data_IF_480151101722
#
_entry.id   IF_480151101722
#
_cell.length_a   1.000
_cell.length_b   1.000
_cell.length_c   1.000
_cell.angle_alpha   90.00
_cell.angle_beta   90.00
_cell.angle_gamma   90.00
#
_symmetry.space_group_name_H-M   'P 1'
#
loop_
_entity.id
_entity.type
_entity.pdbx_description
1 polymer ?
#
# COMPACT_ATOMS: atom_id res chain seq x y z
N UNK A 1 6.29 -11.77 16.73
CA UNK A 1 6.85 -11.63 15.41
C UNK A 1 6.22 -10.68 14.40
N UNK A 2 7.26 -9.75 14.24
CA UNK A 2 6.72 -8.49 12.90
C UNK A 2 5.99 -8.92 11.83
N UNK A 3 4.94 -8.11 11.40
CA UNK A 3 4.28 -9.09 10.47
C UNK A 3 5.35 -9.22 9.05
N UNK A 4 6.30 -8.00 8.71
CA UNK A 4 7.28 -8.13 7.90
C UNK A 4 8.79 -8.22 8.56
N UNK A 5 9.40 -9.18 8.38
CA UNK A 5 10.55 -9.55 9.36
C UNK A 5 12.03 -8.39 8.68
N UNK A 6 11.66 -8.31 7.42
CA UNK A 6 12.35 -6.84 7.71
C UNK A 6 11.60 -5.70 7.28
N UNK A 7 12.62 -4.56 8.10
CA UNK A 7 11.40 -3.40 8.36
C UNK A 7 11.58 -2.40 6.87
N UNK A 8 12.13 -2.80 5.29
CA UNK A 8 12.39 -2.20 4.78
C UNK A 8 12.74 -3.05 3.47
N UNK A 9 11.07 -2.58 2.48
CA UNK A 9 10.89 -3.26 1.58
C UNK A 9 11.37 -3.41 0.36
N UNK A 10 11.53 -4.03 -0.65
CA UNK A 10 12.25 -3.81 -1.59
C UNK A 10 12.03 -2.69 -2.50
N UNK A 11 12.98 -2.23 -3.23
CA UNK A 11 12.65 -1.04 -3.66
C UNK A 11 12.64 -0.96 -4.72
N UNK A 12 11.44 -0.09 -5.43
CA UNK A 12 11.06 -0.18 -6.61
C UNK A 12 11.74 1.04 -7.53
N UNK A 13 12.86 1.86 -7.23
CA UNK A 13 13.36 2.55 -7.71
C UNK A 13 13.26 3.89 -7.86
N UNK A 14 11.97 4.40 -6.89
CA UNK A 14 11.70 5.86 -6.92
C UNK A 14 11.04 6.06 -5.98
N UNK A 15 11.56 7.08 -5.45
CA UNK A 15 11.78 7.47 -3.73
C UNK A 15 10.57 7.99 -2.71
N UNK A 16 9.81 8.92 -3.51
CA UNK A 16 8.74 8.89 -3.17
C UNK A 16 7.90 7.25 -2.65
N UNK A 17 7.62 6.70 -4.03
CA UNK A 17 7.00 5.28 -3.60
C UNK A 17 7.52 4.56 -2.47
N UNK A 18 8.99 4.61 -2.71
CA UNK A 18 9.68 3.85 -1.38
C UNK A 18 9.48 3.88 -0.38
N UNK A 19 9.32 5.19 0.15
CA UNK A 19 8.98 5.79 1.63
C UNK A 19 7.75 5.77 1.81
N UNK A 20 6.75 5.35 1.04
CA UNK A 20 5.08 5.62 1.35
C UNK A 20 5.51 3.82 1.75
N UNK A 21 6.15 2.85 0.91
CA UNK A 21 5.93 1.74 0.80
C UNK A 21 6.83 1.20 2.75
N UNK A 22 7.54 2.10 2.85
CA UNK A 22 8.13 1.72 4.20
C UNK A 22 7.55 2.04 5.31
N UNK A 23 6.74 3.66 5.17
CA UNK A 23 5.67 3.58 6.48
C UNK A 23 4.75 2.85 6.30
N UNK A 24 4.19 2.15 4.91
CA UNK A 24 3.41 1.00 5.39
C UNK A 24 3.34 -0.43 5.76
N UNK A 25 4.71 -0.35 6.26
CA UNK A 25 5.55 -1.96 6.70
C UNK A 25 5.28 -1.49 8.08
N UNK A 26 5.98 -0.54 8.27
CA UNK A 26 6.06 0.01 9.81
C UNK A 26 4.72 -0.02 10.32
N UNK A 27 3.70 1.02 9.61
CA UNK A 27 1.99 0.50 10.31
C UNK A 27 1.68 -0.58 10.81
N UNK A 28 1.91 -1.79 9.53
CA UNK A 28 1.74 -3.06 9.78
C UNK A 28 2.42 -3.42 11.13
N UNK A 29 3.50 -3.50 10.92
CA UNK A 29 4.23 -3.80 11.88
C UNK A 29 4.16 -3.49 13.43
N UNK A 30 3.65 -2.32 13.74
CA UNK A 30 3.20 -1.49 15.50
C UNK A 30 1.90 -1.66 15.33
N UNK A 31 0.82 -2.17 14.49
CA UNK A 31 -0.62 -2.95 14.33
C UNK A 31 -0.49 -4.07 15.29
N UNK A 32 0.58 -5.12 15.00
CA UNK A 32 0.20 -6.80 15.13
C UNK A 32 0.98 -6.33 16.94
N UNK A 33 1.26 -5.42 18.12
CA UNK A 33 1.84 -5.25 18.96
C UNK A 33 0.42 -3.92 19.56
N UNK A 34 -0.50 -3.30 18.63
CA UNK A 34 -1.28 -2.56 19.91
C UNK A 34 -2.08 -3.32 19.95
N UNK A 35 -3.08 -2.53 21.41
CA UNK A 35 -3.92 -3.22 22.22
C UNK A 35 -5.48 -2.82 21.43
N UNK A 36 -6.17 -3.26 22.10
CA UNK A 36 -7.39 -3.69 21.49
C UNK A 36 -8.19 -1.75 20.86
N UNK A 37 -7.81 -1.38 22.30
CA UNK A 37 -8.49 0.15 22.42
C UNK A 37 -8.11 0.87 21.31
N UNK A 38 -6.56 1.08 21.30
CA UNK A 38 -5.91 1.45 20.54
C UNK A 38 -5.69 1.11 18.65
N UNK A 39 -6.48 0.05 18.52
CA UNK A 39 -6.42 -0.59 17.39
C UNK A 39 -7.42 0.02 15.89
N UNK A 40 -8.46 0.34 16.48
CA UNK A 40 -9.35 1.07 15.59
C UNK A 40 -8.74 2.58 14.76
N UNK A 41 -7.75 2.90 15.70
CA UNK A 41 -6.59 4.67 15.98
C UNK A 41 -5.85 4.26 13.97
N UNK A 42 -5.18 3.11 14.79
CA UNK A 42 -4.45 2.90 13.96
C UNK A 42 -4.65 2.17 12.45
N UNK A 43 -5.53 1.11 12.65
CA UNK A 43 -5.88 0.75 11.70
C UNK A 43 -6.77 1.85 10.25
N UNK A 44 -6.86 3.12 10.81
CA UNK A 44 -7.62 3.83 9.99
C UNK A 44 -6.31 4.90 9.54
N UNK A 45 -5.39 5.09 10.33
CA UNK A 45 -4.03 5.92 10.01
C UNK A 45 -3.25 4.43 8.76
N UNK A 46 -3.48 3.51 8.87
CA UNK A 46 -2.82 3.15 7.52
C UNK A 46 -3.81 2.73 6.38
N UNK A 47 -5.77 2.80 6.79
CA UNK A 47 -6.17 2.83 5.18
C UNK A 47 -5.62 4.54 5.13
N UNK A 48 -5.81 5.43 5.49
CA UNK A 48 -5.49 6.80 5.32
C UNK A 48 -4.06 6.85 4.41
N UNK A 49 -3.29 6.32 4.88
CA UNK A 49 -1.80 6.13 4.62
C UNK A 49 -1.96 5.46 2.86
N UNK A 50 -2.36 4.71 3.08
CA UNK A 50 -2.58 3.30 1.91
C UNK A 50 -3.15 4.56 0.78
N UNK A 51 -4.44 4.70 1.21
CA UNK A 51 -4.98 5.65 0.32
C UNK A 51 -4.39 7.20 -0.45
N UNK A 52 -3.94 7.83 0.40
CA UNK A 52 -3.06 8.69 0.26
C UNK A 52 -1.31 8.43 -0.80
N UNK A 53 -0.91 6.69 -0.63
CA UNK A 53 -0.01 6.51 -1.60
C UNK A 53 -0.53 5.98 -2.50
N UNK A 54 -1.96 5.97 -2.98
CA UNK A 54 -2.48 4.93 -4.29
C UNK A 54 -2.95 6.78 -5.20
N UNK A 55 -3.20 7.36 -4.29
CA UNK A 55 -3.72 8.82 -5.18
C UNK A 55 -1.91 9.46 -5.43
N UNK A 56 -0.88 8.95 -4.64
CA UNK A 56 0.14 10.03 -5.42
C UNK A 56 0.69 8.69 -6.91
N UNK A 57 0.13 7.51 -6.97
CA UNK A 57 0.44 7.11 -8.00
C UNK A 57 -0.13 6.82 -9.17
N UNK A 58 -1.61 7.11 -8.67
CA UNK A 58 -2.23 7.50 -9.32
C UNK A 58 -1.94 9.19 -10.27
N UNK A 59 -1.67 10.08 -9.59
CA UNK A 59 -1.02 11.14 -10.00
C UNK A 59 0.14 10.89 -11.13
N UNK A 60 0.79 10.30 -10.86
CA UNK A 60 2.14 9.58 -11.71
C UNK A 60 1.82 8.98 -12.88
N UNK A 61 0.99 7.83 -12.65
CA UNK A 61 0.58 7.05 -13.93
C UNK A 61 -0.32 8.40 -15.17
N UNK A 62 -1.14 8.76 -14.53
CA UNK A 62 -1.66 10.03 -15.20
C UNK A 62 -0.27 11.06 -15.81
N UNK A 63 0.44 11.40 -15.15
CA UNK A 63 1.69 12.42 -15.43
C UNK A 63 2.49 11.86 -16.94
N UNK A 64 2.52 10.82 -16.39
CA UNK A 64 3.72 9.77 -17.31
C UNK A 64 2.70 8.98 -18.30
N UNK A 65 1.37 8.61 -18.49
CA UNK A 65 0.63 8.55 -19.22
C UNK A 65 1.10 6.57 -19.39
N UNK A 66 0.73 6.42 -18.17
CA UNK A 66 1.18 4.82 -17.73
C UNK A 66 0.11 3.56 -18.75
N UNK A 67 0.30 2.91 -19.60
CA UNK A 67 -0.40 2.24 -20.35
C UNK A 67 -1.23 1.20 -20.00
N UNK A 68 -0.87 0.72 -18.52
CA UNK A 68 -1.72 -0.32 -17.80
C UNK A 68 -2.23 0.56 -16.06
N UNK A 69 -2.28 2.07 -16.27
CA UNK A 69 -3.10 3.07 -15.55
C UNK A 69 -4.69 2.44 -14.72
N UNK A 70 -5.41 1.53 -15.85
CA UNK A 70 -6.76 1.18 -15.35
C UNK A 70 -6.76 -0.27 -14.71
N UNK A 71 -5.98 -0.90 -14.83
CA UNK A 71 -5.65 -2.28 -14.51
C UNK A 71 -5.32 -1.87 -13.14
N UNK A 72 -3.89 -1.18 -12.60
CA UNK A 72 -3.31 -0.66 -11.62
C UNK A 72 -4.32 -0.06 -10.48
N UNK A 73 -4.87 1.27 -11.44
CA UNK A 73 -6.48 1.51 -10.19
C UNK A 73 -7.26 0.71 -10.04
N UNK A 74 -7.60 -0.07 -10.54
CA UNK A 74 -8.39 -1.44 -10.42
C UNK A 74 -8.08 -2.43 -9.31
N UNK A 75 -6.75 -2.54 -8.87
CA UNK A 75 -5.94 -3.05 -7.67
C UNK A 75 -6.12 -2.67 -6.44
N UNK A 76 -5.87 -0.91 -7.09
CA UNK A 76 -6.01 -0.05 -5.78
C UNK A 76 -7.72 0.30 -5.36
N UNK A 77 -7.97 0.16 -6.14
CA UNK A 77 -9.59 0.32 -5.35
C UNK A 77 -10.26 -0.83 -4.80
N UNK A 78 -9.96 -2.30 -5.39
CA UNK A 78 -10.22 -3.47 -5.09
C UNK A 78 -9.82 -3.74 -3.45
N UNK A 79 -8.38 -2.79 -3.20
CA UNK A 79 -7.82 -3.31 -1.62
C UNK A 79 -8.14 -2.24 -0.96
N UNK A 80 -8.92 -0.73 -1.07
CA UNK A 80 -9.35 0.17 -0.57
C UNK A 80 -10.67 -0.65 0.44
N UNK A 81 -11.52 -1.25 -0.88
CA UNK A 81 -12.76 -1.50 -0.56
C UNK A 81 -12.90 -2.76 0.59
N UNK A 82 -12.09 -3.74 0.58
CA UNK A 82 -11.48 -4.24 1.80
C UNK A 82 -10.84 -3.52 2.61
N UNK A 83 -10.17 -2.31 2.55
CA UNK A 83 -9.91 -1.84 3.89
C UNK A 83 -11.37 -1.11 4.44
N UNK A 84 -12.42 -0.91 3.53
CA UNK A 84 -13.68 0.12 4.18
C UNK A 84 -14.24 -1.05 4.89
N UNK A 85 -14.71 -2.53 4.73
CA UNK A 85 -15.26 -3.34 5.01
C UNK A 85 -14.94 -3.97 6.01
N UNK A 86 -13.05 -3.92 6.36
CA UNK A 86 -12.49 -4.35 7.61
C UNK A 86 -13.16 -3.54 8.15
N UNK A 87 -12.51 -2.16 7.80
CA UNK A 87 -13.05 -0.78 9.29
C UNK A 87 -14.38 -0.77 9.71
N UNK A 88 -15.13 -1.23 8.81
CA UNK A 88 -16.89 -1.27 9.46
C UNK A 88 -17.09 -2.35 10.03
N UNK A 89 -16.15 -3.19 9.90
CA UNK A 89 -15.71 -4.20 11.87
C UNK A 89 -15.18 -4.36 12.90
N UNK A 90 -13.89 -3.51 12.20
CA UNK A 90 -13.29 -2.78 13.31
C UNK A 90 -13.89 -1.80 14.09
N UNK A 91 -14.64 -1.32 13.59
CA UNK A 91 -15.39 0.20 14.12
C UNK A 91 -16.73 -0.62 15.01
N UNK A 92 -17.49 -1.46 14.96
CA UNK A 92 -18.15 -2.68 15.60
C UNK A 92 -17.43 -3.28 16.98
N UNK A 93 -16.16 -3.31 17.20
CA UNK A 93 -15.45 -4.07 17.79
C UNK A 93 -15.29 -5.22 17.75
N UNK A 94 -15.14 -5.90 16.04
CA UNK A 94 -14.79 -7.03 15.75
C UNK A 94 -13.31 -6.87 15.38
N UNK A 95 -12.64 -6.72 16.68
CA UNK A 95 -11.29 -6.04 16.31
C UNK A 95 -10.36 -8.14 15.45
N UNK A 96 -10.91 -9.18 15.36
CA UNK A 96 -10.30 -10.07 15.03
C UNK A 96 -10.35 -9.92 13.43
N UNK A 97 -11.24 -9.83 13.24
CA UNK A 97 -11.56 -9.85 11.71
C UNK A 97 -10.21 -8.36 11.05
N UNK A 98 -9.96 -7.56 11.94
CA UNK A 98 -8.82 -6.24 11.72
C UNK A 98 -7.53 -6.77 11.62
N UNK A 99 -7.37 -7.86 12.68
CA UNK A 99 -6.28 -8.33 13.18
C UNK A 99 -5.82 -9.67 11.39
N UNK A 100 -7.00 -10.39 11.10
CA UNK A 100 -6.75 -11.60 10.69
C UNK A 100 -6.41 -10.61 9.16
N UNK A 101 -7.00 -9.69 8.61
CA UNK A 101 -6.68 -8.53 7.54
C UNK A 101 -5.43 -8.45 7.31
N UNK A 102 -4.66 -7.94 8.03
CA UNK A 102 -3.45 -6.89 8.56
C UNK A 102 -2.43 -8.03 8.07
N UNK A 103 -3.01 -9.80 8.97
CA UNK A 103 -1.76 -10.80 9.04
C UNK A 103 -1.58 -11.25 7.83
N UNK A 104 -2.66 -11.55 7.19
CA UNK A 104 -2.82 -12.96 6.55
C UNK A 104 -3.00 -12.01 4.85
N UNK A 105 -3.69 -10.74 4.82
CA UNK A 105 -4.08 -10.46 3.29
C UNK A 105 -3.18 -9.45 2.98
N UNK A 106 -3.10 -8.39 3.92
CA UNK A 106 -2.37 -7.28 2.96
C UNK A 106 -0.81 -7.60 3.07
N UNK A 107 -0.18 -8.45 3.88
CA UNK A 107 1.29 -8.65 3.55
C UNK A 107 1.55 -9.58 2.13
N UNK A 108 0.67 -10.66 1.90
CA UNK A 108 1.05 -10.80 0.60
C UNK A 108 0.20 -9.98 -0.87
N UNK A 109 -1.04 -9.32 -0.62
CA UNK A 109 -1.33 -8.51 -1.53
C UNK A 109 0.13 -7.52 -1.64
N UNK A 110 0.33 -7.03 -0.64
CA UNK A 110 1.65 -6.21 -1.16
C UNK A 110 3.01 -6.11 -1.51
N UNK A 111 3.50 -7.75 -0.89
CA UNK A 111 4.48 -8.05 -1.74
C UNK A 111 4.34 -8.76 -3.01
N UNK A 112 3.41 -8.96 -3.38
CA UNK A 112 2.75 -9.01 -5.15
C UNK A 112 2.91 -7.57 -5.66
N UNK A 113 2.26 -6.58 -5.06
CA UNK A 113 1.59 -5.76 -5.95
C UNK A 113 3.30 -4.84 -6.00
N UNK A 114 4.12 -4.68 -5.11
CA UNK A 114 5.37 -3.90 -4.94
C UNK A 114 6.17 -4.81 -6.40
N UNK A 115 6.39 -6.08 -6.42
CA UNK A 115 7.19 -6.83 -7.38
C UNK A 115 6.49 -6.87 -8.62
N UNK A 116 5.12 -6.26 -9.05
CA UNK A 116 4.60 -6.45 -10.17
C UNK A 116 3.87 -5.65 -11.09
N UNK A 117 3.46 -4.76 -9.97
CA UNK A 117 2.24 -3.24 -10.81
C UNK A 117 3.58 -1.84 -10.17
N UNK A 118 4.03 -1.66 -8.96
CA UNK A 118 4.85 -0.72 -8.46
C UNK A 118 6.09 -0.81 -9.27
N UNK A 119 6.74 -1.82 -9.58
CA UNK A 119 8.18 -1.73 -10.14
C UNK A 119 7.66 -1.31 -11.72
N UNK A 120 6.74 -2.04 -12.10
CA UNK A 120 6.55 -1.51 -13.58
C UNK A 120 6.00 0.14 -13.90
N UNK A 121 5.31 1.13 -13.08
CA UNK A 121 5.45 2.02 -13.08
C UNK A 121 6.44 3.11 -13.13
N UNK A 122 7.46 2.32 -11.79
CA UNK A 122 8.75 3.18 -11.58
C UNK A 122 9.88 3.06 -12.57
N UNK A 123 9.66 1.59 -13.24
CA UNK A 123 10.69 1.25 -14.34
C UNK A 123 9.93 2.39 -15.40
N UNK A 124 8.69 2.74 -15.68
CA UNK A 124 8.07 3.05 -16.70
C UNK A 124 8.28 5.01 -16.59
N UNK A 125 8.39 5.45 -15.73
CA UNK A 125 9.08 7.04 -15.15
C UNK A 125 10.69 7.08 -15.41
N UNK A 126 11.24 5.94 -14.65
CA UNK A 126 12.37 6.07 -15.09
C UNK A 126 12.87 5.94 -16.88
N UNK A 127 12.58 5.33 -17.62
CA UNK A 127 12.41 5.19 -18.75
C UNK A 127 12.00 6.64 -19.27
N UNK A 128 11.07 7.12 -18.92
CA UNK A 128 10.41 8.58 -19.28
C UNK A 128 11.46 9.77 -18.94
N UNK A 129 12.19 9.63 -18.22
CA UNK A 129 13.07 10.66 -17.85
C UNK A 129 14.33 10.90 -18.52
N UNK A 130 14.84 9.65 -18.91
CA UNK A 130 16.20 9.22 -19.52
C UNK A 130 15.81 9.32 -20.93
N UNK A 131 14.70 9.71 -21.36
CA UNK A 131 14.36 10.02 -23.07
C UNK A 131 14.95 11.34 -23.08
N UNK A 132 16.09 11.88 -24.05
CA UNK A 132 16.42 12.96 -24.58
C UNK A 132 14.97 13.86 -24.68
N UNK A 133 14.74 14.85 -24.70
CA UNK A 133 13.86 15.78 -25.37
C UNK A 133 14.04 15.65 -27.29
N UNK A 134 12.74 14.82 -27.60
CA UNK A 134 12.85 14.89 -29.04
C UNK A 134 12.11 16.03 -29.50
#
# INVERSE_FOLDING_TARGET
MPIFENATPPSVGHDLIDTDHSVFIALLNQMDKTNITDFPGLFLQLYEHTAEHFEREHSLMAEFNFPAETEHNGEHQRLLGEFKQFKTRVDKGLIAFGRAFIKERLPQWFTLHISTMDSALAAHIKRQRELPDQ
#
